data_IF_068260614652
#
_entry.id   IF_068260614652
#
_cell.length_a   1.000
_cell.length_b   1.000
_cell.length_c   1.000
_cell.angle_alpha   90.00
_cell.angle_beta   90.00
_cell.angle_gamma   90.00
#
_symmetry.space_group_name_H-M   'P 1'
#
loop_
_entity.id
_entity.type
_entity.pdbx_description
1 polymer ?
#
# COMPACT_ATOMS: atom_id res chain seq x y z
N UNK A 1 7.65 6.68 32.03
CA UNK A 1 6.43 5.51 31.82
C UNK A 1 6.39 4.65 30.61
N UNK A 2 6.88 3.94 30.38
CA UNK A 2 7.07 2.95 29.27
C UNK A 2 5.19 2.29 29.04
N UNK A 3 4.78 2.05 27.61
CA UNK A 3 4.05 1.47 27.07
C UNK A 3 3.90 0.65 26.35
N UNK A 4 3.17 -0.42 25.87
CA UNK A 4 2.69 -1.49 24.62
C UNK A 4 2.07 -0.79 23.56
N UNK A 5 2.05 -1.23 22.41
CA UNK A 5 1.06 -0.74 21.38
C UNK A 5 0.93 -2.77 20.81
N UNK A 6 -0.50 -2.96 21.32
CA UNK A 6 -1.07 -3.68 20.54
C UNK A 6 -1.72 -4.09 19.30
N UNK A 7 -2.07 -5.19 18.46
CA UNK A 7 -3.22 -5.47 17.27
C UNK A 7 -3.90 -6.48 17.38
N UNK A 8 -4.87 -6.36 17.55
CA UNK A 8 -5.45 -7.81 17.73
C UNK A 8 -5.44 -8.64 18.72
N UNK A 9 -4.69 -7.89 19.95
CA UNK A 9 -4.34 -8.82 21.13
C UNK A 9 -3.04 -9.16 20.94
N UNK A 10 -2.19 -8.51 19.96
CA UNK A 10 -0.65 -9.31 20.02
C UNK A 10 -0.01 -7.98 20.05
N UNK A 11 1.21 -8.01 20.67
CA UNK A 11 2.28 -7.09 21.49
C UNK A 11 2.72 -6.95 20.19
N UNK A 12 2.93 -5.69 19.45
CA UNK A 12 3.79 -5.21 18.36
C UNK A 12 4.84 -3.94 18.68
N UNK A 13 5.00 -3.70 19.95
CA UNK A 13 5.76 -2.78 20.43
C UNK A 13 5.96 -2.46 22.15
N UNK A 14 6.77 -2.83 22.49
CA UNK A 14 7.49 -2.42 24.09
C UNK A 14 8.70 -2.48 24.20
N UNK A 15 9.00 -1.88 24.99
CA UNK A 15 10.70 -1.50 25.79
C UNK A 15 11.63 -2.92 25.47
N UNK A 16 12.56 -2.42 24.45
CA UNK A 16 13.77 -4.04 24.42
C UNK A 16 12.64 -4.77 23.11
N UNK A 17 11.87 -4.48 22.97
CA UNK A 17 11.02 -5.67 21.55
C UNK A 17 10.09 -4.24 20.31
N UNK A 18 10.25 -4.74 19.14
CA UNK A 18 9.47 -3.95 18.27
C UNK A 18 9.23 -5.05 17.18
N UNK A 19 8.11 -5.34 16.99
CA UNK A 19 7.73 -6.51 15.83
C UNK A 19 8.08 -5.92 14.22
N UNK A 20 8.94 -6.18 13.28
CA UNK A 20 9.18 -5.77 12.41
C UNK A 20 7.70 -5.48 11.51
N UNK A 21 7.95 -3.76 10.85
CA UNK A 21 6.68 -3.73 10.12
C UNK A 21 5.72 -4.41 9.20
N UNK A 22 6.71 -5.20 8.90
CA UNK A 22 6.72 -5.71 7.30
C UNK A 22 5.76 -7.41 8.15
N UNK A 23 6.14 -7.93 8.50
CA UNK A 23 5.19 -8.74 10.00
C UNK A 23 3.73 -8.35 10.83
N UNK A 24 3.50 -7.05 10.76
CA UNK A 24 2.48 -6.53 11.61
C UNK A 24 1.05 -6.74 10.48
N UNK A 25 1.05 -7.37 9.58
CA UNK A 25 -0.24 -7.43 8.63
C UNK A 25 -1.10 -6.40 8.47
N UNK A 26 -0.86 -5.34 8.40
CA UNK A 26 -1.32 -3.52 8.45
C UNK A 26 -1.29 -3.56 6.93
N UNK A 27 -2.26 -2.77 6.81
CA UNK A 27 -2.01 -1.50 5.49
C UNK A 27 -1.89 0.27 5.85
N UNK A 28 -0.94 0.38 5.12
CA UNK A 28 -0.89 2.76 5.77
C UNK A 28 -1.44 3.18 4.50
N UNK A 29 -2.11 4.46 4.57
CA UNK A 29 -2.28 5.28 3.61
C UNK A 29 -1.81 6.73 4.46
N UNK A 30 -0.81 6.89 4.04
CA UNK A 30 -0.13 8.29 4.16
C UNK A 30 -0.95 9.31 3.92
N UNK A 31 -1.11 10.21 4.57
CA UNK A 31 -1.79 11.97 4.64
C UNK A 31 -0.72 12.74 3.43
N UNK A 32 0.44 12.61 2.72
CA UNK A 32 1.09 12.90 1.78
C UNK A 32 1.24 11.33 0.27
N UNK A 33 1.36 12.39 -0.77
CA UNK A 33 1.18 11.09 -1.74
C UNK A 33 2.68 10.21 -1.58
N UNK A 34 2.71 9.15 -1.12
CA UNK A 34 3.60 8.02 -1.46
C UNK A 34 3.56 7.11 -2.43
N UNK A 35 3.21 7.68 -3.68
CA UNK A 35 3.03 6.85 -4.77
C UNK A 35 5.03 7.18 -5.58
N UNK A 36 5.01 5.72 -6.12
CA UNK A 36 6.25 5.55 -6.65
C UNK A 36 6.14 6.61 -7.75
N UNK A 37 6.90 8.29 -8.44
CA UNK A 37 6.75 8.40 -9.30
C UNK A 37 7.13 8.24 -10.56
N UNK A 38 8.07 7.27 -10.41
CA UNK A 38 8.91 6.31 -11.60
C UNK A 38 7.94 5.19 -12.29
N UNK A 39 6.56 4.90 -10.99
CA UNK A 39 5.59 3.85 -11.58
C UNK A 39 5.06 4.65 -12.42
N UNK A 40 4.04 3.46 -12.75
CA UNK A 40 2.62 3.56 -13.84
C UNK A 40 1.99 3.91 -12.59
N UNK A 41 0.04 3.84 -12.39
CA UNK A 41 -0.60 4.13 -11.44
C UNK A 41 -0.70 2.20 -11.26
N UNK A 42 -0.70 1.27 -12.44
CA UNK A 42 -0.89 -0.08 -12.20
C UNK A 42 0.27 -0.60 -11.49
N UNK A 43 1.54 0.06 -11.66
CA UNK A 43 3.09 -0.70 -11.36
C UNK A 43 2.55 -0.21 -9.68
N UNK A 44 1.98 1.21 -9.42
CA UNK A 44 2.15 1.66 -7.74
C UNK A 44 0.97 0.40 -7.26
N UNK A 45 -0.05 0.17 -7.95
CA UNK A 45 -1.45 -0.99 -6.99
C UNK A 45 -0.60 -1.74 -6.58
N UNK A 46 0.17 -2.22 -7.96
CA UNK A 46 0.58 -3.86 -8.19
C UNK A 46 2.05 -3.81 -7.33
N UNK A 47 2.51 -3.13 -6.67
CA UNK A 47 4.06 -3.21 -6.38
C UNK A 47 3.95 -4.05 -5.15
N UNK A 48 2.86 -3.75 -4.18
CA UNK A 48 2.59 -4.87 -2.95
C UNK A 48 2.55 -6.66 -3.83
N UNK A 49 2.17 -6.74 -5.01
CA UNK A 49 1.42 -7.95 -5.52
C UNK A 49 2.56 -8.89 -6.73
N UNK A 50 3.63 -8.21 -6.34
CA UNK A 50 5.32 -8.68 -7.27
C UNK A 50 5.17 -10.06 -7.67
N UNK A 51 4.76 -11.36 -6.64
CA UNK A 51 4.91 -12.99 -6.91
C UNK A 51 3.74 -13.62 -7.08
N UNK A 52 2.89 -12.74 -7.37
CA UNK A 52 1.09 -13.35 -7.35
C UNK A 52 1.19 -13.91 -8.76
N UNK A 53 0.53 -15.22 -8.84
CA UNK A 53 0.26 -15.47 -10.41
C UNK A 53 -1.12 -15.12 -10.95
N UNK A 54 -1.73 -14.15 -10.02
CA UNK A 54 -3.06 -13.36 -10.56
C UNK A 54 -2.55 -12.54 -10.51
N UNK A 55 -1.16 -11.57 -10.17
CA UNK A 55 -0.97 -10.23 -10.23
C UNK A 55 -1.68 -9.25 -11.09
N UNK A 56 -1.97 -9.36 -12.71
CA UNK A 56 -2.43 -8.56 -13.19
C UNK A 56 -4.01 -8.47 -13.53
N UNK A 57 -4.62 -9.82 -13.20
CA UNK A 57 -6.03 -9.88 -12.80
C UNK A 57 -6.53 -8.77 -11.31
N UNK A 58 -5.78 -9.10 -10.18
CA UNK A 58 -5.63 -8.36 -8.95
C UNK A 58 -5.58 -6.79 -9.08
N UNK A 59 -4.93 -6.61 -9.65
CA UNK A 59 -4.21 -4.95 -9.98
C UNK A 59 -5.52 -4.31 -11.04
N UNK A 60 -6.15 -5.11 -11.83
CA UNK A 60 -7.18 -4.90 -12.94
C UNK A 60 -8.17 -4.33 -11.75
N UNK A 61 -8.81 -5.21 -11.19
CA UNK A 61 -9.94 -5.33 -10.15
C UNK A 61 -9.76 -4.76 -9.27
N UNK A 62 -8.72 -3.80 -8.56
CA UNK A 62 -7.83 -2.93 -7.25
C UNK A 62 -8.24 -1.69 -8.27
N UNK A 63 -7.51 -1.51 -9.40
CA UNK A 63 -7.86 -0.28 -10.33
C UNK A 63 -9.42 -0.17 -10.76
N UNK A 64 -10.35 -0.91 -11.02
CA UNK A 64 -11.90 -0.91 -11.03
C UNK A 64 -12.77 -0.50 -10.13
N UNK A 65 -12.10 -0.77 -8.92
CA UNK A 65 -12.83 -0.35 -7.37
C UNK A 65 -12.61 0.85 -7.18
N UNK A 66 -11.48 1.72 -7.56
CA UNK A 66 -10.94 3.13 -7.68
C UNK A 66 -11.45 3.98 -8.56
N UNK A 67 -11.48 3.07 -9.70
CA UNK A 67 -12.29 4.08 -10.78
C UNK A 67 -11.06 4.60 -11.73
N UNK A 68 -9.70 4.23 -11.19
CA UNK A 68 -8.72 4.63 -12.29
C UNK A 68 -7.86 3.66 -13.19
N UNK A 69 -8.91 2.78 -13.54
CA UNK A 69 -8.77 1.86 -14.70
C UNK A 69 -8.24 2.73 -16.09
N UNK A 70 -9.24 3.87 -16.67
CA UNK A 70 -8.53 4.41 -17.60
C UNK A 70 -6.78 5.25 -17.50
N UNK A 71 -6.61 5.30 -16.24
CA UNK A 71 -5.03 5.91 -16.04
C UNK A 71 -4.42 4.52 -15.50
N UNK A 72 -4.49 3.41 -15.81
CA UNK A 72 -3.49 2.55 -15.27
C UNK A 72 -1.78 2.83 -15.60
N UNK A 73 -1.85 2.78 -17.01
CA UNK A 73 -0.58 3.45 -17.53
C UNK A 73 0.29 4.46 -17.26
N UNK A 74 -0.81 5.55 -16.89
CA UNK A 74 0.01 6.99 -16.59
C UNK A 74 1.01 6.68 -15.13
N UNK A 75 1.42 8.22 -15.17
CA UNK A 75 2.43 8.41 -14.13
C UNK A 75 1.66 8.74 -13.12
N UNK A 76 1.99 8.95 -11.60
CA UNK A 76 1.33 9.86 -10.60
C UNK A 76 1.25 11.37 -10.91
N UNK A 77 2.14 11.94 -11.70
CA UNK A 77 2.67 13.50 -11.93
C UNK A 77 1.64 13.90 -12.91
N UNK A 78 0.86 12.90 -13.85
CA UNK A 78 -0.06 13.07 -14.56
C UNK A 78 -1.60 13.05 -13.87
N UNK A 79 -1.50 12.67 -12.88
CA UNK A 79 -2.99 12.88 -11.87
C UNK A 79 -3.25 14.00 -11.74
N UNK A 80 -4.01 14.63 -11.77
CA UNK A 80 -4.36 15.86 -10.69
C UNK A 80 -4.71 15.30 -9.75
N UNK A 81 -4.30 16.53 -8.52
CA UNK A 81 -4.39 15.80 -7.05
C UNK A 81 -5.93 15.76 -6.56
N UNK A 82 -6.82 15.06 -7.12
CA UNK A 82 -8.42 14.92 -6.70
C UNK A 82 -8.84 14.06 -7.39
N UNK A 83 -8.14 13.11 -8.01
CA UNK A 83 -8.43 12.02 -8.83
C UNK A 83 -7.96 10.59 -7.79
#
# INVERSE_FOLDING_TARGET
MAGQIELGGEVISRPGFTLAPEKRRIGMVFQDYALFPHLSVADNVGFGIRKHPQRERLVRELLELVKLDHLAARHPHELSGGQ
#
